data_IF_884420931092
#
_entry.id   IF_884420931092
#
_cell.length_a   1.000
_cell.length_b   1.000
_cell.length_c   1.000
_cell.angle_alpha   90.00
_cell.angle_beta   90.00
_cell.angle_gamma   90.00
#
_symmetry.space_group_name_H-M   'P 1'
#
loop_
_entity.id
_entity.type
_entity.pdbx_description
1 polymer ?
#
# COMPACT_ATOMS: atom_id res chain seq x y z
N UNK A 1 -64.41 -45.45 -45.74
CA UNK A 1 -63.17 -46.58 -45.51
C UNK A 1 -62.60 -45.96 -44.36
N UNK A 2 -62.27 -46.60 -42.91
CA UNK A 2 -60.92 -46.24 -42.53
C UNK A 2 -60.02 -46.88 -43.17
N UNK A 3 -58.81 -45.96 -43.32
CA UNK A 3 -57.44 -45.92 -44.09
C UNK A 3 -56.95 -47.37 -43.23
N UNK A 4 -56.18 -48.91 -43.68
CA UNK A 4 -55.76 -49.78 -42.90
C UNK A 4 -54.25 -49.30 -42.51
N UNK A 5 -53.82 -48.66 -42.97
CA UNK A 5 -52.45 -47.91 -42.42
C UNK A 5 -52.54 -47.29 -41.73
N UNK A 6 -53.68 -46.71 -40.11
CA UNK A 6 -53.97 -45.53 -39.81
C UNK A 6 -52.75 -46.12 -38.21
N UNK A 7 -52.19 -47.23 -38.20
CA UNK A 7 -51.24 -47.31 -37.00
C UNK A 7 -49.86 -47.27 -37.54
N UNK A 8 -49.77 -47.37 -38.63
CA UNK A 8 -48.32 -47.00 -38.98
C UNK A 8 -47.94 -45.48 -39.33
N UNK A 9 -48.77 -44.81 -39.67
CA UNK A 9 -48.80 -43.60 -40.06
C UNK A 9 -49.02 -42.67 -38.28
N UNK A 10 -49.26 -43.09 -37.47
CA UNK A 10 -49.22 -42.83 -35.95
C UNK A 10 -47.97 -43.04 -35.29
N UNK A 11 -47.54 -44.13 -35.68
CA UNK A 11 -46.35 -44.57 -35.29
C UNK A 11 -45.15 -43.82 -35.74
N UNK A 12 -45.29 -43.80 -37.84
CA UNK A 12 -44.16 -42.65 -37.96
C UNK A 12 -44.38 -41.15 -37.59
N UNK A 13 -45.88 -40.38 -37.16
CA UNK A 13 -45.82 -39.55 -37.04
C UNK A 13 -45.00 -39.13 -35.29
N UNK A 14 -45.25 -40.21 -34.37
CA UNK A 14 -44.75 -40.11 -32.72
C UNK A 14 -43.15 -39.99 -32.94
N UNK A 15 -42.61 -40.92 -33.79
CA UNK A 15 -41.14 -41.04 -34.14
C UNK A 15 -40.73 -39.77 -35.06
N UNK A 16 -41.59 -38.98 -35.77
CA UNK A 16 -41.23 -37.92 -36.57
C UNK A 16 -41.31 -36.56 -35.55
N UNK A 17 -42.40 -36.79 -34.40
CA UNK A 17 -42.30 -35.71 -33.37
C UNK A 17 -41.21 -35.76 -32.49
N UNK A 18 -40.89 -37.04 -31.96
CA UNK A 18 -40.06 -37.56 -30.71
C UNK A 18 -38.51 -36.42 -31.53
N UNK A 19 -38.41 -37.30 -32.69
CA UNK A 19 -37.13 -36.53 -33.56
C UNK A 19 -37.38 -35.04 -33.46
N UNK A 20 -38.45 -34.29 -33.63
CA UNK A 20 -38.40 -32.78 -33.90
C UNK A 20 -38.32 -32.27 -32.13
N UNK A 21 -38.57 -32.79 -31.35
CA UNK A 21 -38.96 -32.19 -29.78
C UNK A 21 -37.05 -32.26 -30.02
N UNK A 22 -36.29 -33.36 -30.33
CA UNK A 22 -34.97 -33.82 -29.88
C UNK A 22 -34.35 -32.58 -29.83
N UNK A 23 -34.52 -32.44 -31.34
CA UNK A 23 -33.61 -31.54 -32.59
C UNK A 23 -34.16 -30.03 -32.30
N UNK A 24 -35.41 -29.43 -31.98
CA UNK A 24 -35.14 -28.05 -31.28
C UNK A 24 -34.78 -28.45 -30.33
N UNK A 25 -34.65 -29.05 -29.08
CA UNK A 25 -34.46 -28.86 -27.83
C UNK A 25 -32.55 -29.15 -27.81
N UNK A 26 -32.22 -29.25 -28.78
CA UNK A 26 -30.55 -29.23 -29.17
C UNK A 26 -30.30 -28.25 -29.99
N UNK A 27 -31.34 -27.00 -30.47
CA UNK A 27 -31.23 -26.32 -31.15
C UNK A 27 -31.18 -25.34 -30.02
N UNK A 28 -32.38 -25.14 -28.96
CA UNK A 28 -32.28 -24.43 -28.22
C UNK A 28 -31.37 -24.27 -26.98
N UNK A 29 -30.72 -25.43 -26.90
CA UNK A 29 -29.56 -25.53 -25.90
C UNK A 29 -28.64 -24.97 -26.11
N UNK A 30 -27.95 -25.13 -27.73
CA UNK A 30 -27.16 -24.36 -28.27
C UNK A 30 -27.02 -22.81 -28.26
N UNK A 31 -28.20 -22.70 -28.70
CA UNK A 31 -28.59 -20.78 -28.38
C UNK A 31 -28.54 -20.22 -27.16
N UNK A 32 -29.03 -21.20 -26.00
CA UNK A 32 -28.92 -20.55 -24.91
C UNK A 32 -27.66 -20.86 -24.30
N UNK A 33 -26.85 -21.51 -24.62
CA UNK A 33 -25.42 -21.86 -24.04
C UNK A 33 -24.41 -20.81 -24.23
N UNK A 34 -24.31 -20.93 -25.88
CA UNK A 34 -23.91 -19.94 -26.74
C UNK A 34 -24.33 -18.19 -26.12
N UNK A 35 -25.27 -17.73 -25.74
CA UNK A 35 -25.58 -16.94 -25.41
C UNK A 35 -25.22 -16.32 -23.64
N UNK A 36 -25.40 -17.67 -22.90
CA UNK A 36 -24.99 -17.51 -21.66
C UNK A 36 -23.83 -17.64 -21.04
N UNK A 37 -22.74 -18.06 -21.74
CA UNK A 37 -21.54 -17.94 -21.40
C UNK A 37 -20.62 -16.56 -21.24
N UNK A 38 -21.11 -16.29 -22.85
CA UNK A 38 -20.12 -14.77 -23.19
C UNK A 38 -21.25 -13.72 -22.06
N UNK A 39 -22.48 -14.18 -21.02
CA UNK A 39 -22.45 -13.04 -20.52
C UNK A 39 -22.01 -12.96 -18.92
N UNK A 40 -21.74 -14.33 -18.53
CA UNK A 40 -21.04 -15.11 -17.50
C UNK A 40 -19.49 -13.89 -17.24
N UNK A 41 -18.73 -15.01 -18.25
CA UNK A 41 -17.52 -14.48 -19.28
C UNK A 41 -17.46 -12.74 -18.52
N UNK A 42 -18.11 -11.84 -19.47
CA UNK A 42 -18.34 -10.47 -19.65
C UNK A 42 -18.42 -10.21 -17.63
N UNK A 43 -19.25 -10.07 -16.98
CA UNK A 43 -19.49 -10.07 -15.83
C UNK A 43 -18.40 -10.32 -14.81
N UNK A 44 -17.45 -11.87 -15.15
CA UNK A 44 -16.43 -11.89 -14.23
C UNK A 44 -15.19 -10.95 -14.51
N UNK A 45 -15.24 -10.77 -15.88
CA UNK A 45 -14.22 -9.62 -16.19
C UNK A 45 -14.12 -8.30 -15.83
N UNK A 46 -15.64 -7.79 -16.02
CA UNK A 46 -16.06 -6.42 -15.47
C UNK A 46 -15.48 -6.39 -14.08
N UNK A 47 -15.84 -7.38 -12.64
CA UNK A 47 -15.63 -7.48 -11.68
C UNK A 47 -14.24 -7.78 -11.70
N UNK A 48 -13.11 -8.16 -12.48
CA UNK A 48 -11.50 -8.34 -12.15
C UNK A 48 -11.14 -6.94 -12.60
N UNK A 49 -11.88 -6.62 -13.66
CA UNK A 49 -11.67 -4.94 -13.97
C UNK A 49 -11.80 -3.87 -12.73
N UNK A 50 -12.83 -3.82 -12.27
CA UNK A 50 -12.91 -2.90 -11.44
C UNK A 50 -12.46 -3.10 -10.23
N UNK A 51 -12.09 -4.59 -9.59
CA UNK A 51 -10.92 -4.44 -8.76
C UNK A 51 -9.35 -4.20 -8.86
N UNK A 52 -9.03 -4.50 -9.89
CA UNK A 52 -7.45 -3.75 -10.70
C UNK A 52 -7.85 -2.34 -10.71
N UNK A 53 -8.85 -1.92 -10.73
CA UNK A 53 -8.85 -0.74 -11.14
C UNK A 53 -8.65 0.68 -10.02
N UNK A 54 -9.53 -0.31 -8.49
CA UNK A 54 -9.24 0.13 -7.42
C UNK A 54 -8.34 0.25 -7.03
N UNK A 55 -7.60 -1.15 -6.63
CA UNK A 55 -6.58 -1.53 -6.76
C UNK A 55 -5.43 -0.79 -7.40
N UNK A 56 -5.11 -0.53 -8.73
CA UNK A 56 -4.29 0.32 -8.56
C UNK A 56 -4.51 2.00 -8.63
N UNK A 57 -5.60 2.41 -8.53
CA UNK A 57 -5.91 4.23 -7.47
C UNK A 57 -5.62 3.97 -6.59
N UNK A 58 -5.70 2.99 -5.31
CA UNK A 58 -5.14 2.81 -4.34
C UNK A 58 -3.45 2.87 -4.28
N UNK A 59 -2.82 2.32 -4.80
CA UNK A 59 -1.13 1.65 -5.33
C UNK A 59 -0.98 3.57 -5.78
N UNK A 60 -1.48 4.21 -6.58
CA UNK A 60 -1.12 5.30 -6.68
C UNK A 60 -1.29 6.50 -5.79
N UNK A 61 -2.51 6.44 -5.19
CA UNK A 61 -2.27 7.07 -4.09
C UNK A 61 -1.87 7.68 -2.69
N UNK A 62 -1.39 6.31 -2.21
CA UNK A 62 -0.78 5.66 -1.78
C UNK A 62 0.86 6.20 -1.82
N UNK A 63 1.66 5.94 -2.97
CA UNK A 63 2.53 6.53 -4.00
C UNK A 63 2.85 8.01 -3.64
N UNK A 64 1.69 8.75 -4.06
CA UNK A 64 1.87 10.46 -4.07
C UNK A 64 2.15 10.29 -2.37
N UNK A 65 1.51 9.74 -1.25
CA UNK A 65 1.20 9.87 0.03
C UNK A 65 3.34 9.49 1.02
N UNK A 66 3.58 8.78 0.26
CA UNK A 66 5.11 8.09 0.35
C UNK A 66 5.72 9.76 -0.45
N UNK A 67 5.92 9.66 -1.16
CA UNK A 67 6.47 11.25 -1.76
C UNK A 67 6.26 12.46 -1.16
N UNK A 68 4.91 12.90 -0.54
CA UNK A 68 4.92 13.84 0.33
C UNK A 68 5.48 13.76 1.79
N UNK A 69 5.62 12.39 2.62
CA UNK A 69 6.23 12.33 3.34
C UNK A 69 7.57 12.33 3.66
N UNK A 70 8.51 11.60 2.40
CA UNK A 70 9.52 11.76 2.00
C UNK A 70 9.77 12.90 1.76
N UNK A 71 9.30 13.87 0.85
CA UNK A 71 9.34 15.84 1.24
C UNK A 71 9.30 16.03 2.43
N UNK A 72 8.68 15.55 3.44
CA UNK A 72 8.71 16.42 4.68
C UNK A 72 10.27 15.74 5.64
N UNK A 73 10.10 14.40 5.37
CA UNK A 73 11.51 13.84 5.92
C UNK A 73 13.02 14.49 5.54
N UNK A 74 12.60 14.95 4.01
CA UNK A 74 14.03 15.40 3.65
C UNK A 74 14.01 17.35 4.42
N UNK A 75 12.77 17.70 4.41
CA UNK A 75 12.66 19.28 4.95
C UNK A 75 13.39 19.11 6.57
N UNK A 76 13.13 18.19 7.15
CA UNK A 76 14.01 18.15 8.42
C UNK A 76 15.20 18.36 8.46
N UNK A 77 16.06 18.26 7.88
CA UNK A 77 17.84 18.47 7.39
C UNK A 77 17.65 19.56 7.48
N UNK A 78 17.05 21.07 6.94
CA UNK A 78 16.99 22.36 6.79
C UNK A 78 17.58 23.25 8.04
N UNK A 79 18.52 23.91 8.46
CA UNK A 79 19.15 25.14 9.47
C UNK A 79 18.02 25.52 9.48
N UNK A 80 17.25 25.47 11.29
CA UNK A 80 16.07 25.78 12.15
C UNK A 80 14.92 25.63 11.50
N UNK A 81 14.84 24.15 11.10
CA UNK A 81 13.34 23.26 11.35
C UNK A 81 13.09 23.04 12.50
N UNK A 82 11.62 23.06 12.84
CA UNK A 82 11.33 22.90 14.50
C UNK A 82 11.18 21.55 14.35
N UNK A 83 12.51 20.57 14.43
CA UNK A 83 11.71 18.69 14.53
C UNK A 83 11.10 18.02 15.26
N UNK A 84 10.60 18.44 16.05
CA UNK A 84 9.56 17.93 17.27
C UNK A 84 8.14 18.68 16.73
N UNK A 85 8.08 19.57 15.59
CA UNK A 85 6.61 19.90 15.26
C UNK A 85 6.28 19.33 14.13
N UNK A 86 7.69 19.17 13.04
CA UNK A 86 7.41 18.44 12.12
C UNK A 86 7.41 17.07 12.06
N UNK A 87 8.01 16.23 13.23
CA UNK A 87 8.14 15.01 13.19
C UNK A 87 6.82 14.80 13.74
N UNK A 88 6.03 15.60 14.78
CA UNK A 88 4.70 15.33 14.79
C UNK A 88 3.59 15.22 13.50
N UNK A 89 3.57 16.51 12.81
CA UNK A 89 2.82 16.25 11.51
C UNK A 89 3.31 15.09 10.88
N UNK A 90 4.58 15.13 10.69
CA UNK A 90 4.85 13.66 9.83
C UNK A 90 3.99 12.47 10.41
N UNK A 91 4.20 12.00 11.37
CA UNK A 91 3.75 10.80 12.32
C UNK A 91 2.43 10.92 11.96
N UNK A 92 1.46 11.80 12.33
CA UNK A 92 0.32 12.31 11.93
C UNK A 92 -0.69 11.65 10.38
N UNK A 93 0.36 12.33 9.53
CA UNK A 93 0.02 11.93 7.87
C UNK A 93 0.78 10.60 7.81
N UNK A 94 1.53 9.77 8.92
CA UNK A 94 2.01 8.32 8.26
C UNK A 94 0.92 7.05 9.23
N UNK A 95 0.15 8.23 10.45
CA UNK A 95 -1.09 7.35 10.93
C UNK A 95 -2.13 7.60 10.09
N UNK A 96 -2.43 8.35 9.09
CA UNK A 96 -3.56 8.54 7.92
C UNK A 96 -3.23 7.35 7.00
N UNK A 97 -2.06 7.35 6.50
CA UNK A 97 -1.55 6.39 5.89
C UNK A 97 -1.90 5.03 5.78
N UNK A 98 -1.57 4.86 7.07
CA UNK A 98 -1.87 3.18 8.12
C UNK A 98 -3.23 3.10 7.84
N UNK A 99 -4.13 4.03 8.65
CA UNK A 99 -5.76 4.15 8.57
C UNK A 99 -6.59 3.63 7.08
N UNK A 100 -5.22 4.35 5.94
CA UNK A 100 -5.87 3.76 4.45
C UNK A 100 -5.58 2.46 3.97
N UNK A 101 -4.80 1.66 4.49
CA UNK A 101 -4.93 0.63 4.15
C UNK A 101 -5.78 -0.35 4.35
N UNK A 102 -6.07 -1.13 2.83
CA UNK A 102 -6.84 -1.60 2.09
C UNK A 102 -6.31 -2.78 3.85
N UNK A 103 -7.83 -3.98 4.06
CA UNK A 103 -7.84 -4.59 5.66
C UNK A 103 -7.24 -5.90 4.99
N UNK A 104 -6.60 -6.08 6.40
CA UNK A 104 -5.37 -7.69 6.28
C UNK A 104 -6.65 -8.65 5.32
N UNK A 105 -5.71 -9.19 4.02
CA UNK A 105 -5.93 -9.74 3.39
C UNK A 105 -4.97 -11.21 3.87
N UNK A 106 -4.75 -12.52 3.04
CA UNK A 106 -4.59 -13.36 2.67
C UNK A 106 -3.40 -12.95 1.91
N UNK A 107 -2.76 -11.49 1.71
CA UNK A 107 -1.94 -11.48 0.39
C UNK A 107 -1.18 -10.60 0.99
N UNK A 108 0.27 -11.13 0.46
CA UNK A 108 1.40 -9.79 1.08
C UNK A 108 1.84 -8.65 1.07
N UNK A 109 0.39 -7.93 -0.13
CA UNK A 109 0.73 -6.38 -0.52
C UNK A 109 -0.12 -5.77 1.35
N UNK A 110 -0.77 -6.07 2.18
CA UNK A 110 -1.17 -5.32 3.21
C UNK A 110 0.62 -5.05 4.37
N UNK A 111 0.66 -6.40 4.42
CA UNK A 111 2.51 -6.54 5.29
C UNK A 111 3.27 -5.56 4.45
N UNK A 112 3.53 -5.64 3.10
CA UNK A 112 4.39 -4.73 2.40
C UNK A 112 4.11 -3.00 2.54
N UNK A 113 2.76 -2.83 2.29
CA UNK A 113 2.48 -1.53 2.95
C UNK A 113 2.61 -1.24 4.13
N UNK A 114 2.31 -1.95 5.29
CA UNK A 114 2.66 -1.44 6.92
C UNK A 114 4.17 -1.53 7.00
N UNK A 115 4.91 -2.05 6.41
CA UNK A 115 6.31 -2.03 6.54
C UNK A 115 6.95 -0.84 5.61
N UNK A 116 6.19 -0.71 4.83
CA UNK A 116 7.20 1.37 4.69
C UNK A 116 6.51 2.34 5.07
N UNK A 117 5.14 1.73 6.03
CA UNK A 117 5.17 3.13 7.05
C UNK A 117 5.75 2.78 8.05
N UNK A 118 6.25 1.84 8.33
CA UNK A 118 7.10 1.16 9.87
C UNK A 118 8.57 1.92 9.42
N UNK A 119 9.39 1.68 8.23
CA UNK A 119 10.26 1.97 7.66
C UNK A 119 10.35 3.83 7.84
N UNK A 120 9.18 4.49 7.33
CA UNK A 120 9.46 5.73 7.89
C UNK A 120 9.44 6.32 9.33
N UNK A 121 8.34 5.93 9.91
CA UNK A 121 8.76 6.03 11.53
C UNK A 121 10.09 5.72 11.47
N UNK A 122 10.32 4.89 11.81
CA UNK A 122 12.10 4.69 12.30
C UNK A 122 13.17 5.51 11.32
N UNK A 123 12.98 5.75 10.27
CA UNK A 123 13.28 6.77 9.43
C UNK A 123 13.78 8.28 10.32
N UNK A 124 12.33 8.82 10.52
CA UNK A 124 12.13 9.72 11.54
C UNK A 124 12.86 10.10 13.29
N UNK A 125 12.63 8.67 13.71
CA UNK A 125 13.33 8.66 15.26
C UNK A 125 15.05 8.31 14.50
N UNK A 126 15.57 8.31 13.79
CA UNK A 126 16.72 8.16 13.59
C UNK A 126 17.41 9.52 13.11
N UNK A 127 16.34 10.19 12.41
CA UNK A 127 16.75 11.69 12.34
C UNK A 127 17.04 12.36 13.58
N UNK A 128 15.78 12.53 14.55
CA UNK A 128 15.67 12.89 15.33
C UNK A 128 17.01 12.57 16.33
N UNK A 129 17.39 11.29 16.67
CA UNK A 129 18.43 10.83 18.01
C UNK A 129 19.75 11.26 16.74
N UNK A 130 19.82 11.62 15.59
CA UNK A 130 21.35 12.03 15.48
C UNK A 130 21.59 13.31 15.28
N UNK A 131 19.95 14.33 15.56
CA UNK A 131 20.34 15.48 15.70
C UNK A 131 20.64 15.89 16.93
N UNK A 132 20.20 14.45 18.04
CA UNK A 132 20.31 14.94 19.74
C UNK A 132 21.88 14.64 19.77
N UNK A 133 22.67 13.66 19.20
CA UNK A 133 23.87 13.43 18.91
C UNK A 133 24.83 14.11 18.53
N UNK A 134 24.20 15.24 17.19
CA UNK A 134 25.20 16.37 16.77
C UNK A 134 25.75 17.25 17.98
N UNK A 135 24.08 17.87 18.62
CA UNK A 135 24.43 18.81 19.81
C UNK A 135 25.18 18.61 21.01
N UNK A 136 25.09 17.19 21.49
CA UNK A 136 26.05 16.59 22.29
C UNK A 136 27.14 16.62 21.61
N UNK A 137 27.62 16.50 20.65
CA UNK A 137 29.04 16.77 19.89
C UNK A 137 29.58 17.93 20.61
N UNK A 138 28.90 18.93 20.00
CA UNK A 138 28.91 20.62 20.19
C UNK A 138 29.26 20.72 21.65
N UNK A 139 28.74 20.41 22.28
CA UNK A 139 28.20 20.53 24.02
C UNK A 139 29.83 19.97 24.15
N UNK A 140 30.35 18.84 24.05
CA UNK A 140 31.25 18.12 24.49
C UNK A 140 32.43 18.94 24.00
N UNK A 141 32.52 19.35 22.78
CA UNK A 141 33.70 20.71 22.13
C UNK A 141 34.15 21.43 22.93
N UNK A 142 32.89 22.09 23.20
CA UNK A 142 32.88 23.42 23.98
C UNK A 142 33.32 23.68 25.50
N UNK A 143 33.24 21.85 26.12
CA UNK A 143 33.60 21.83 27.35
C UNK A 143 35.34 21.27 27.10
N UNK A 144 35.96 20.64 26.26
CA UNK A 144 36.99 20.48 25.99
C UNK A 144 37.91 21.86 26.06
N UNK A 145 37.46 23.01 25.30
CA UNK A 145 38.10 23.97 25.24
C UNK A 145 37.57 25.02 26.60
N UNK A 146 36.62 24.68 27.18
CA UNK A 146 36.36 25.63 28.45
C UNK A 146 37.22 24.70 29.37
N UNK A 147 38.14 23.52 29.36
CA UNK A 147 38.64 22.93 30.37
C UNK A 147 40.66 23.01 29.59
N UNK A 148 40.52 23.16 28.72
CA UNK A 148 42.04 23.60 27.94
C UNK A 148 42.15 24.87 28.84
N UNK A 149 41.53 25.76 28.16
CA UNK A 149 41.41 27.21 29.02
C UNK A 149 41.74 27.26 30.64
N UNK A 150 40.95 26.89 31.18
CA UNK A 150 40.59 26.38 32.81
C UNK A 150 42.21 25.71 32.98
N UNK A 151 42.84 25.27 32.19
CA UNK A 151 43.93 24.36 32.62
C UNK A 151 44.93 25.27 32.53
N UNK A 152 45.14 26.05 31.18
CA UNK A 152 46.01 27.03 30.60
C UNK A 152 46.13 28.11 32.41
N UNK A 153 44.87 28.54 32.43
CA UNK A 153 44.74 29.62 33.37
C UNK A 153 45.57 29.12 34.56
N UNK A 154 45.21 27.74 35.36
CA UNK A 154 45.58 27.13 36.20
C UNK A 154 46.73 27.28 36.26
N UNK A 155 47.79 26.93 36.05
CA UNK A 155 49.04 26.86 34.92
C UNK A 155 49.99 28.17 35.58
N UNK A 156 48.88 29.37 35.00
CA UNK A 156 49.81 30.73 34.78
C UNK A 156 49.53 31.05 36.28
N UNK A 157 48.29 31.14 37.08
CA UNK A 157 48.17 31.52 38.49
C UNK A 157 48.99 30.85 39.62
N UNK A 158 49.62 29.71 39.23
CA UNK A 158 50.51 28.62 39.93
C UNK A 158 51.83 29.71 39.49
N UNK A 159 52.29 29.67 38.23
CA UNK A 159 53.38 30.55 38.16
C UNK A 159 53.72 31.39 38.84
N UNK A 160 52.22 32.19 38.46
CA UNK A 160 52.47 33.27 39.67
C UNK A 160 52.53 33.69 41.23
N UNK A 161 52.40 32.42 41.87
CA UNK A 161 52.16 32.30 43.00
C UNK A 161 53.93 31.77 43.65
N UNK A 162 54.36 31.10 42.62
CA UNK A 162 56.17 30.80 42.74
C UNK A 162 56.84 31.76 42.74
N UNK A 163 56.22 32.83 41.88
CA UNK A 163 57.36 34.22 42.01
C UNK A 163 57.56 35.08 42.75
N UNK A 164 56.31 35.12 44.26
CA UNK A 164 56.62 35.50 45.30
C UNK A 164 57.13 34.87 46.18
#
# INVERSE_FOLDING_TARGET
>A
MKPKNSKDRRSAFLKFLALFVVTVGMVVAAVYFNFRVPTKENDLLRAESKFLNEETKFQSNFYKDMEKVKAMIDSLDVPGAQIDYESKMISSKLVDMQKSLPTKDSTYLYDMHSSIVDMYLELIANKQKLRSLSDAENTIEEYKDAYEKCSQDLKQAERELRIK
#
